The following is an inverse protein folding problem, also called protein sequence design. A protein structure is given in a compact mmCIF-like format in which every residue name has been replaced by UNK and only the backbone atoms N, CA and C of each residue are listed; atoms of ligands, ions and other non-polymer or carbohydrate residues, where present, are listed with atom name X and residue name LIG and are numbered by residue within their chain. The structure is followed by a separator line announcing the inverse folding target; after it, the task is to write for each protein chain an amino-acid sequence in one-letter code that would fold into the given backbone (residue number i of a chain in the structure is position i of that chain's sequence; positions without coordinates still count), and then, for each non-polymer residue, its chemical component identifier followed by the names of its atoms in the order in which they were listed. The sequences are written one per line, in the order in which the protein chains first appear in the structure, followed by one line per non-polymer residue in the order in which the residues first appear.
data_IF_516363248138
#
_entry.id   IF_516363248138
#
_cell.length_a   1.000
_cell.length_b   1.000
_cell.length_c   1.000
_cell.angle_alpha   90.00
_cell.angle_beta   90.00
_cell.angle_gamma   90.00
#
_symmetry.space_group_name_H-M   'P 1'
#
loop_
_entity.id
_entity.type
_entity.pdbx_description
1 polymer ?
#
# COMPACT_ATOMS: atom_id res chain seq x y z
N UNK A 1 -4.16 12.24 -0.78
CA UNK A 1 -5.14 11.97 0.00
C UNK A 1 -5.37 9.97 -0.12
N UNK A 2 -5.22 9.78 1.14
CA UNK A 2 -5.15 8.61 1.85
C UNK A 2 -6.67 7.43 1.42
N UNK A 3 -6.45 7.10 0.47
CA UNK A 3 -7.67 5.76 0.38
C UNK A 3 -7.91 5.03 0.97
N UNK A 4 -9.28 4.19 1.61
CA UNK A 4 -9.71 3.08 1.69
C UNK A 4 -9.39 2.35 1.23
N UNK A 5 -9.55 0.66 1.94
CA UNK A 5 -8.74 -0.16 1.71
C UNK A 5 -10.83 -0.87 0.40
N UNK A 6 -11.99 -0.29 0.67
CA UNK A 6 -13.18 -0.44 0.05
C UNK A 6 -13.36 0.96 -1.21
N UNK A 7 -12.62 1.93 -1.02
CA UNK A 7 -12.19 2.52 -2.10
C UNK A 7 -11.52 2.58 -3.27
N UNK A 8 -10.58 1.44 -3.14
CA UNK A 8 -10.08 0.69 -4.31
C UNK A 8 -10.43 0.17 -5.05
N UNK A 9 -11.92 -0.25 -5.49
CA UNK A 9 -12.89 -0.17 -6.19
C UNK A 9 -11.98 -0.22 -8.21
N UNK A 10 -11.91 -0.93 -8.43
CA UNK A 10 -11.43 -0.75 -9.80
C UNK A 10 -12.40 -1.29 -11.26
N UNK A 11 -13.92 0.13 -11.11
CA UNK A 11 -14.42 0.09 -12.24
C UNK A 11 -14.09 0.01 -13.64
N UNK A 12 -12.91 0.31 -13.91
CA UNK A 12 -12.19 0.75 -15.55
C UNK A 12 -11.60 -0.66 -15.87
N UNK A 13 -12.16 -0.98 -16.95
CA UNK A 13 -11.19 -2.41 -17.61
C UNK A 13 -9.44 -2.01 -17.39
N UNK A 14 -8.78 -2.82 -16.22
CA UNK A 14 -7.59 -2.54 -16.12
C UNK A 14 -6.58 -3.07 -17.20
N UNK A 15 -5.94 -2.42 -17.47
CA UNK A 15 -4.32 -3.11 -18.33
C UNK A 15 -3.44 -3.44 -17.09
N UNK A 16 -3.36 -4.63 -18.49
CA UNK A 16 -2.26 -5.90 -17.74
C UNK A 16 -0.80 -5.83 -18.18
N UNK A 17 0.17 -5.79 -17.14
CA UNK A 17 1.14 -6.23 -17.78
C UNK A 17 1.86 -7.44 -17.22
N UNK A 18 1.87 -8.06 -18.22
CA UNK A 18 2.26 -9.84 -18.51
C UNK A 18 3.77 -10.22 -18.99
N UNK A 19 4.22 -10.75 -18.14
CA UNK A 19 5.51 -11.52 -18.42
C UNK A 19 5.50 -13.12 -18.66
N UNK A 20 6.02 -13.18 -19.34
CA UNK A 20 6.11 -14.54 -20.24
C UNK A 20 7.50 -14.94 -20.45
N UNK A 21 7.77 -16.14 -19.90
CA UNK A 21 9.14 -16.55 -19.84
C UNK A 21 9.22 -18.41 -20.23
N UNK A 22 10.39 -18.66 -20.93
CA UNK A 22 10.40 -20.17 -21.22
C UNK A 22 11.37 -20.48 -22.35
N UNK A 23 11.38 -21.38 -23.17
CA UNK A 23 12.96 -21.69 -23.59
C UNK A 23 12.12 -21.70 -24.58
N UNK A 24 13.29 -21.20 -25.43
CA UNK A 24 13.41 -21.09 -27.06
C UNK A 24 11.98 -22.04 -27.81
N UNK A 25 11.37 -21.86 -29.04
CA UNK A 25 10.66 -22.87 -29.80
C UNK A 25 9.29 -23.31 -29.05
N UNK A 26 8.97 -23.13 -27.91
CA UNK A 26 7.81 -23.88 -27.28
C UNK A 26 6.34 -23.03 -27.72
N UNK A 27 6.52 -21.80 -28.58
CA UNK A 27 5.66 -20.94 -28.86
C UNK A 27 4.94 -19.54 -27.70
N UNK A 28 5.55 -19.22 -27.03
CA UNK A 28 5.62 -17.72 -26.49
C UNK A 28 5.44 -16.77 -27.25
N UNK A 29 5.85 -16.20 -28.44
CA UNK A 29 5.34 -15.57 -29.57
C UNK A 29 3.95 -15.80 -29.68
N UNK A 30 3.76 -17.02 -30.06
CA UNK A 30 2.04 -17.29 -30.69
C UNK A 30 1.23 -17.01 -29.52
N UNK A 31 1.17 -17.39 -28.39
CA UNK A 31 1.11 -16.80 -27.18
C UNK A 31 0.72 -15.01 -26.59
N UNK A 32 1.75 -14.63 -26.88
CA UNK A 32 1.65 -13.32 -26.59
C UNK A 32 0.94 -12.85 -27.74
N UNK A 33 1.15 -13.30 -29.25
CA UNK A 33 -0.06 -12.83 -30.22
C UNK A 33 -1.48 -12.96 -30.09
N UNK A 34 -1.73 -14.06 -28.91
CA UNK A 34 -3.17 -14.33 -28.71
C UNK A 34 -3.42 -13.27 -27.73
N UNK A 35 -2.96 -12.01 -27.68
CA UNK A 35 -3.61 -10.36 -26.22
C UNK A 35 -4.62 -9.69 -27.50
N UNK A 36 -5.12 -8.95 -27.35
CA UNK A 36 -6.41 -8.21 -27.22
C UNK A 36 -6.02 -6.94 -28.62
N UNK A 37 -6.08 -6.92 -29.31
CA UNK A 37 -5.11 -6.13 -31.11
C UNK A 37 -3.93 -5.75 -30.34
N UNK A 38 -2.59 -6.86 -30.34
CA UNK A 38 -1.23 -7.04 -30.29
C UNK A 38 -0.58 -6.08 -31.65
N UNK A 39 0.15 -5.14 -31.37
CA UNK A 39 1.23 -4.42 -31.96
C UNK A 39 2.28 -5.76 -31.46
N UNK A 40 2.85 -6.43 -32.38
CA UNK A 40 4.64 -6.82 -32.25
C UNK A 40 5.81 -6.26 -32.35
N UNK A 41 6.03 -5.99 -31.08
CA UNK A 41 7.82 -5.39 -30.78
C UNK A 41 8.71 -5.98 -31.21
N UNK A 42 8.67 -6.71 -32.22
CA UNK A 42 10.06 -7.64 -32.58
C UNK A 42 11.29 -7.29 -32.52
N UNK A 43 11.83 -7.22 -31.35
CA UNK A 43 13.08 -7.06 -31.00
C UNK A 43 14.31 -7.61 -31.19
N UNK A 44 14.02 -9.32 -31.77
CA UNK A 44 15.06 -10.35 -32.01
C UNK A 44 14.87 -10.61 -33.43
N UNK A 45 13.58 -9.86 -34.15
CA UNK A 45 13.32 -10.47 -35.63
C UNK A 45 13.11 -12.24 -35.54
N UNK A 46 12.34 -12.27 -35.30
CA UNK A 46 11.34 -13.25 -34.59
C UNK A 46 10.02 -13.70 -35.50
N UNK A 47 9.26 -12.39 -35.91
CA UNK A 47 8.24 -12.44 -36.46
C UNK A 47 7.83 -13.73 -37.61
N UNK A 48 8.89 -13.51 -38.27
CA UNK A 48 8.98 -14.50 -39.30
C UNK A 48 8.85 -16.24 -39.18
N UNK A 49 9.32 -16.64 -38.08
CA UNK A 49 9.46 -17.83 -37.64
C UNK A 49 7.96 -17.95 -37.20
N UNK A 50 6.92 -17.07 -36.28
CA UNK A 50 5.36 -17.07 -36.50
C UNK A 50 4.70 -17.88 -37.28
N UNK A 51 3.62 -18.79 -37.39
CA UNK A 51 2.75 -19.39 -38.38
C UNK A 51 2.19 -17.77 -38.69
N UNK A 52 2.19 -17.57 -40.59
CA UNK A 52 1.52 -16.84 -40.76
C UNK A 52 0.33 -16.36 -40.62
N UNK A 53 -1.15 -17.14 -39.88
CA UNK A 53 -2.15 -17.43 -39.51
C UNK A 53 -2.04 -16.31 -38.34
N UNK A 54 -1.41 -16.14 -37.60
CA UNK A 54 -0.83 -15.70 -36.02
C UNK A 54 -0.15 -14.49 -36.09
N UNK A 55 0.18 -14.26 -36.78
CA UNK A 55 0.90 -12.91 -37.11
C UNK A 55 0.26 -11.62 -36.79
N UNK A 56 0.54 -10.84 -36.56
CA UNK A 56 0.46 -8.98 -36.07
C UNK A 56 0.88 -8.43 -36.78
N UNK A 57 0.48 -6.82 -36.91
CA UNK A 57 1.24 -6.05 -36.91
C UNK A 57 2.26 -5.56 -36.24
N UNK A 58 3.86 -5.49 -37.29
CA UNK A 58 5.04 -5.71 -36.37
C UNK A 58 5.99 -4.42 -36.45
N UNK A 59 6.71 -3.95 -35.55
CA UNK A 59 7.58 -3.31 -35.55
C UNK A 59 8.94 -4.16 -35.10
N UNK A 60 9.84 -3.82 -36.44
CA UNK A 60 11.01 -4.22 -36.45
C UNK A 60 12.25 -3.29 -35.92
N UNK A 61 12.33 -2.59 -34.53
CA UNK A 61 13.18 -1.67 -34.19
C UNK A 61 14.70 -1.48 -34.29
N UNK A 62 15.26 -1.15 -35.46
CA UNK A 62 17.42 -1.10 -35.23
C UNK A 62 17.58 -0.76 -34.48
N UNK A 63 17.20 0.78 -32.93
CA UNK A 63 17.53 1.02 -32.14
C UNK A 63 16.44 1.63 -31.20
N UNK A 64 17.10 1.33 -30.17
CA UNK A 64 16.11 2.28 -29.07
C UNK A 64 15.24 3.59 -29.18
N UNK A 65 15.98 4.51 -29.74
CA UNK A 65 15.56 5.56 -29.90
C UNK A 65 14.29 5.55 -31.31
N UNK A 66 14.60 4.77 -31.95
CA UNK A 66 13.25 4.26 -33.28
C UNK A 66 12.31 3.46 -32.25
N UNK A 67 12.14 2.63 -31.18
CA UNK A 67 11.07 2.12 -31.20
C UNK A 67 10.31 3.05 -29.90
N UNK A 68 11.16 4.08 -29.37
CA UNK A 68 10.44 5.05 -28.63
C UNK A 68 9.86 6.24 -29.29
N UNK A 69 10.47 6.54 -30.54
CA UNK A 69 10.15 7.24 -31.45
C UNK A 69 8.69 6.62 -32.37
N UNK A 70 8.49 4.98 -32.36
CA UNK A 70 7.28 4.14 -32.89
C UNK A 70 6.07 4.73 -31.59
N UNK A 71 6.46 4.70 -30.16
CA UNK A 71 5.64 4.27 -29.28
C UNK A 71 4.93 5.88 -29.12
N UNK A 72 4.43 6.32 -29.65
CA UNK A 72 3.61 7.37 -29.71
C UNK A 72 2.06 6.94 -29.86
N UNK A 73 1.06 8.17 -28.91
CA UNK A 73 -0.14 7.58 -29.15
C UNK A 73 -0.86 8.10 -30.27
N UNK A 74 -0.18 8.37 -31.11
CA UNK A 74 -0.88 8.85 -32.86
C UNK A 74 -0.34 7.48 -33.63
N UNK A 75 0.35 6.77 -33.00
CA UNK A 75 1.28 5.93 -34.16
C UNK A 75 0.23 4.24 -33.05
N UNK A 76 0.04 4.54 -32.23
CA UNK A 76 -0.73 3.47 -31.21
C UNK A 76 -2.18 3.33 -31.18
N UNK A 77 -3.10 4.00 -31.90
CA UNK A 77 -4.59 4.39 -31.69
C UNK A 77 -5.36 2.79 -32.08
N UNK A 78 -5.25 2.11 -33.14
CA UNK A 78 -5.18 0.62 -33.25
C UNK A 78 -5.22 -0.95 -32.45
N UNK A 79 -4.22 -0.15 -31.84
CA UNK A 79 -3.78 -1.54 -30.93
C UNK A 79 -4.13 -1.35 -29.57
N UNK A 80 -4.23 -2.56 -28.67
CA UNK A 80 -4.73 -2.45 -27.21
C UNK A 80 -3.69 -3.06 -26.51
N UNK A 81 -2.70 -3.79 -27.35
CA UNK A 81 -1.72 -4.27 -26.12
C UNK A 81 -0.34 -4.51 -26.98
N UNK A 82 0.29 -3.94 -26.56
CA UNK A 82 2.23 -3.94 -26.64
C UNK A 82 3.07 -5.30 -26.40
N UNK A 83 3.59 -6.15 -27.43
CA UNK A 83 3.95 -7.30 -26.85
C UNK A 83 5.59 -7.58 -27.74
N UNK A 84 6.30 -6.99 -26.54
CA UNK A 84 7.95 -6.97 -26.60
C UNK A 84 8.21 -8.23 -26.50
N UNK A 85 8.81 -8.90 -27.31
CA UNK A 85 9.64 -10.12 -28.40
C UNK A 85 10.84 -9.83 -28.72
N UNK A 86 12.21 -9.87 -27.96
CA UNK A 86 12.50 -10.99 -26.19
C UNK A 86 12.85 -9.84 -25.97
N UNK A 87 12.23 -9.62 -24.37
CA UNK A 87 12.83 -8.49 -23.43
C UNK A 87 14.24 -8.53 -23.59
N UNK A 88 14.69 -9.68 -23.59
CA UNK A 88 16.65 -9.78 -23.44
C UNK A 88 17.07 -9.44 -24.67
N UNK A 89 16.55 -9.11 -25.80
CA UNK A 89 17.08 -8.11 -26.98
C UNK A 89 16.38 -7.00 -26.80
N UNK A 90 15.46 -6.57 -25.95
CA UNK A 90 15.28 -5.18 -25.65
C UNK A 90 16.21 -4.67 -24.79
N UNK A 91 16.87 -5.03 -23.96
CA UNK A 91 17.92 -4.89 -23.12
C UNK A 91 19.30 -4.27 -23.68
N UNK A 92 19.47 -5.24 -24.84
CA UNK A 92 20.33 -5.60 -26.27
C UNK A 92 20.45 -4.02 -26.96
N UNK A 93 19.34 -3.74 -27.46
CA UNK A 93 18.97 -2.19 -27.74
C UNK A 93 18.78 -1.01 -26.91
N UNK A 94 18.77 -1.29 -25.64
CA UNK A 94 18.78 -0.48 -24.49
C UNK A 94 20.41 0.07 -24.40
N UNK A 95 21.91 -1.09 -24.20
CA UNK A 95 22.81 -1.10 -23.91
C UNK A 95 23.39 0.81 -24.35
N UNK A 96 23.72 0.39 -26.10
CA UNK A 96 23.75 1.44 -26.73
C UNK A 96 23.22 2.95 -26.36
N UNK A 97 21.71 2.97 -26.02
CA UNK A 97 21.22 4.23 -25.69
C UNK A 97 21.69 4.69 -24.33
N UNK A 98 21.89 3.82 -23.13
CA UNK A 98 22.11 4.47 -21.86
C UNK A 98 23.85 4.75 -21.49
N UNK A 99 24.61 4.04 -22.41
CA UNK A 99 26.16 4.45 -22.77
C UNK A 99 26.01 5.62 -23.26
N UNK A 100 25.27 6.24 -24.31
CA UNK A 100 25.49 7.78 -25.01
C UNK A 100 24.87 8.38 -23.82
N UNK A 101 23.93 8.06 -22.84
CA UNK A 101 23.48 9.22 -22.07
C UNK A 101 24.21 9.51 -20.56
N UNK A 102 24.76 8.29 -20.07
CA UNK A 102 26.07 8.48 -19.14
C UNK A 102 27.18 7.51 -19.53
N UNK A 103 28.20 7.88 -19.95
CA UNK A 103 29.20 6.87 -20.52
C UNK A 103 29.96 6.43 -18.99
N UNK A 104 29.30 6.49 -18.22
CA UNK A 104 29.26 5.34 -16.76
C UNK A 104 29.16 4.45 -16.83
N UNK A 105 27.86 4.56 -17.31
CA UNK A 105 27.08 3.15 -17.36
C UNK A 105 27.49 2.34 -18.83
N UNK A 106 29.05 2.39 -19.34
CA UNK A 106 29.75 1.15 -20.19
C UNK A 106 30.97 1.01 -19.46
N UNK A 107 31.31 -0.31 -20.19
CA UNK A 107 32.92 -0.60 -19.91
C UNK A 107 33.47 -0.19 -20.99
N UNK A 108 34.58 -0.44 -20.91
CA UNK A 108 35.56 -0.06 -22.11
C UNK A 108 35.30 -0.93 -23.74
N UNK A 109 35.13 -1.95 -23.35
CA UNK A 109 34.59 -3.22 -23.95
C UNK A 109 33.07 -3.13 -24.61
N UNK A 110 32.56 -2.30 -24.04
CA UNK A 110 31.04 -1.73 -24.95
C UNK A 110 29.77 -2.70 -23.92
N UNK A 111 29.94 -3.32 -22.97
CA UNK A 111 28.77 -3.56 -22.10
C UNK A 111 28.79 -2.69 -20.92
N UNK A 112 27.48 -3.16 -20.39
CA UNK A 112 27.17 -2.15 -19.21
C UNK A 112 28.46 -2.75 -18.13
N UNK A 113 28.64 -1.36 -17.27
CA UNK A 113 29.17 -1.53 -15.91
C UNK A 113 28.05 -2.21 -14.78
N UNK A 114 28.34 -2.52 -13.95
CA UNK A 114 27.75 -2.24 -12.46
C UNK A 114 25.92 -1.45 -12.22
N UNK A 115 26.37 0.33 -12.70
CA UNK A 115 25.98 1.09 -12.33
C UNK A 115 25.09 0.50 -14.07
N UNK A 116 25.44 0.37 -14.96
CA UNK A 116 24.81 0.56 -16.55
C UNK A 116 23.40 -0.69 -15.90
N UNK A 117 23.84 -1.73 -15.63
CA UNK A 117 22.72 -2.41 -15.13
C UNK A 117 21.59 -2.33 -13.99
N UNK A 118 22.09 -1.45 -13.21
CA UNK A 118 20.98 -0.33 -12.66
C UNK A 118 20.59 0.57 -13.13
N UNK A 119 21.04 1.24 -14.34
CA UNK A 119 20.30 2.66 -15.31
C UNK A 119 19.09 1.55 -16.40
N UNK A 120 19.50 0.30 -16.46
CA UNK A 120 18.72 -0.52 -17.58
C UNK A 120 17.78 -1.35 -16.93
N UNK A 121 17.83 -1.11 -15.80
CA UNK A 121 16.65 -1.67 -15.13
C UNK A 121 15.72 -0.76 -15.03
N UNK A 122 15.75 0.43 -14.32
CA UNK A 122 14.85 1.58 -13.92
C UNK A 122 14.81 2.53 -15.49
N UNK A 123 15.56 2.68 -16.56
CA UNK A 123 14.59 2.61 -18.20
C UNK A 123 13.50 1.49 -18.59
N UNK A 124 13.85 0.48 -18.18
CA UNK A 124 12.83 -0.61 -18.50
C UNK A 124 11.58 -0.51 -17.59
N UNK A 125 11.75 0.19 -16.21
CA UNK A 125 10.61 0.19 -15.56
C UNK A 125 9.70 1.54 -16.23
N UNK A 126 10.49 2.41 -16.40
CA UNK A 126 10.05 3.81 -17.08
C UNK A 126 9.53 3.41 -18.66
N UNK A 127 9.40 2.82 -19.46
CA UNK A 127 9.26 2.11 -20.30
C UNK A 127 7.72 1.67 -20.56
N UNK A 128 7.87 0.70 -19.44
CA UNK A 128 6.80 -0.41 -18.93
C UNK A 128 6.02 0.81 -18.45
N UNK A 129 5.90 2.00 -17.61
CA UNK A 129 5.36 2.86 -17.49
C UNK A 129 4.65 3.42 -18.17
N UNK A 130 5.45 4.06 -19.19
CA UNK A 130 4.87 4.91 -20.11
C UNK A 130 4.18 4.32 -20.64
N UNK A 131 4.11 2.66 -21.58
CA UNK A 131 3.26 1.62 -22.06
C UNK A 131 1.88 1.54 -20.99
N UNK A 132 1.91 1.57 -20.11
CA UNK A 132 0.88 1.30 -19.00
C UNK A 132 0.28 2.73 -18.35
N UNK A 133 0.73 3.60 -17.61
CA UNK A 133 0.26 5.10 -17.18
C UNK A 133 -0.25 6.15 -18.95
N UNK A 134 0.74 6.12 -19.67
CA UNK A 134 0.62 7.25 -20.59
C UNK A 134 0.24 7.03 -21.76
N UNK A 135 0.58 5.58 -22.25
CA UNK A 135 -0.32 5.43 -23.68
C UNK A 135 -1.67 3.91 -23.81
N UNK A 136 -1.80 3.61 -22.38
CA UNK A 136 -2.96 2.64 -21.78
C UNK A 136 -3.19 1.91 -22.17
N UNK A 137 -2.18 0.85 -22.62
CA UNK A 137 -1.67 -0.34 -22.99
C UNK A 137 -1.72 -1.81 -22.16
N UNK A 138 -2.30 -2.75 -23.09
CA UNK A 138 -1.38 -3.97 -21.74
C UNK A 138 -0.49 -3.82 -22.28
N UNK A 139 0.32 -4.90 -21.45
CA UNK A 139 1.70 -5.21 -22.39
C UNK A 139 2.27 -6.73 -21.90
N UNK A 140 2.67 -6.80 -23.05
CA UNK A 140 3.23 -8.47 -22.64
C UNK A 140 5.02 -8.66 -22.98
N UNK A 141 5.14 -8.81 -22.58
CA UNK A 141 6.57 -9.02 -22.19
C UNK A 141 7.61 -10.72 -22.63
N UNK A 142 8.21 -10.79 -23.24
CA UNK A 142 8.63 -12.31 -23.44
C UNK A 142 9.59 -12.92 -23.25
N UNK A 143 10.10 -13.60 -22.91
CA UNK A 143 11.66 -13.81 -22.08
C UNK A 143 12.27 -15.30 -22.31
N UNK A 144 13.00 -15.73 -23.16
CA UNK A 144 13.73 -16.59 -22.64
C UNK A 144 13.98 -17.10 -21.43
N UNK A 145 14.00 -18.33 -21.25
CA UNK A 145 14.92 -18.69 -20.20
C UNK A 145 15.88 -19.82 -20.38
N UNK A 146 16.62 -19.78 -19.46
CA UNK A 146 18.33 -20.82 -18.70
C UNK A 146 17.90 -21.27 -17.78
N UNK A 147 18.72 -22.32 -17.58
CA UNK A 147 18.88 -23.42 -16.22
C UNK A 147 20.54 -21.83 -15.44
N UNK A 148 19.76 -22.24 -14.33
CA UNK A 148 20.90 -21.88 -13.38
C UNK A 148 20.83 -22.73 -12.49
N UNK A 149 22.58 -23.25 -12.13
CA UNK A 149 22.20 -24.26 -10.85
C UNK A 149 22.57 -23.45 -9.49
N UNK A 150 21.84 -23.46 -8.52
CA UNK A 150 21.35 -23.53 -7.23
C UNK A 150 21.75 -24.70 -5.89
N UNK A 151 23.18 -24.70 -5.89
CA UNK A 151 23.69 -25.67 -5.10
C UNK A 151 23.32 -27.37 -6.30
N UNK A 152 22.74 -27.92 -5.41
CA UNK A 152 21.85 -29.39 -6.38
C UNK A 152 20.86 -29.31 -7.34
N UNK A 153 20.23 -27.78 -6.96
CA UNK A 153 18.59 -27.48 -7.88
C UNK A 153 19.28 -26.64 -9.05
N UNK A 154 18.17 -27.53 -9.84
CA UNK A 154 18.51 -26.89 -11.23
C UNK A 154 16.90 -25.91 -11.01
N UNK A 155 17.52 -24.80 -11.18
CA UNK A 155 16.47 -23.25 -11.15
C UNK A 155 16.28 -22.70 -12.58
N UNK A 156 15.16 -22.25 -13.02
CA UNK A 156 14.75 -22.02 -14.58
C UNK A 156 14.77 -20.11 -14.35
N UNK A 157 15.48 -19.37 -14.82
CA UNK A 157 15.42 -18.05 -15.10
C UNK A 157 15.54 -16.97 -16.04
N UNK A 158 15.13 -16.36 -16.54
CA UNK A 158 14.95 -15.57 -17.50
C UNK A 158 16.08 -15.02 -17.67
N UNK A 159 16.36 -15.39 -19.24
CA UNK A 159 17.85 -14.62 -19.76
C UNK A 159 18.02 -12.99 -20.08
N UNK A 160 18.58 -12.66 -18.65
CA UNK A 160 18.74 -11.18 -18.44
C UNK A 160 19.92 -11.47 -17.71
N UNK A 161 20.74 -9.96 -18.30
CA UNK A 161 22.08 -10.36 -17.44
C UNK A 161 21.95 -9.32 -16.17
N UNK A 162 23.13 -9.75 -15.14
CA UNK A 162 23.36 -8.63 -13.72
C UNK A 162 21.94 -8.91 -13.04
N UNK A 163 21.94 -7.44 -12.22
CA UNK A 163 20.61 -7.76 -11.29
C UNK A 163 19.26 -7.34 -11.76
N UNK A 164 19.15 -7.01 -13.55
CA UNK A 164 18.30 -6.24 -14.04
C UNK A 164 16.99 -7.90 -14.04
N UNK A 165 17.74 -8.56 -13.55
CA UNK A 165 16.45 -10.12 -13.72
C UNK A 165 15.06 -9.68 -12.40
N UNK A 166 15.69 -9.31 -11.57
CA UNK A 166 15.18 -8.65 -10.40
C UNK A 166 13.75 -7.90 -10.93
N UNK A 167 14.43 -6.89 -11.43
CA UNK A 167 13.59 -5.70 -11.83
C UNK A 167 12.63 -5.88 -13.05
N UNK A 168 13.10 -6.72 -13.96
CA UNK A 168 12.14 -6.95 -14.80
C UNK A 168 10.70 -7.43 -14.34
N UNK A 169 10.58 -8.12 -12.83
CA UNK A 169 8.82 -9.04 -12.31
C UNK A 169 8.41 -7.73 -11.56
N UNK A 170 9.19 -7.04 -11.26
CA UNK A 170 8.34 -5.54 -10.27
C UNK A 170 7.36 -5.11 -10.91
N UNK A 171 7.37 -4.21 -11.94
CA UNK A 171 6.17 -3.70 -12.79
C UNK A 171 5.60 -4.81 -13.32
N UNK A 172 5.31 -5.79 -13.19
CA UNK A 172 4.48 -6.86 -13.88
C UNK A 172 3.13 -7.38 -12.78
N UNK A 173 2.58 -7.44 -13.39
CA UNK A 173 0.90 -7.57 -12.82
C UNK A 173 1.07 -9.30 -12.71
N UNK A 174 0.93 -9.78 -13.60
CA UNK A 174 1.17 -11.36 -14.15
C UNK A 174 2.54 -12.04 -14.84
N UNK A 175 2.65 -13.13 -14.19
CA UNK A 175 4.14 -13.09 -15.04
C UNK A 175 3.72 -15.25 -14.85
N UNK A 176 3.68 -15.61 -16.51
CA UNK A 176 3.84 -16.81 -16.35
C UNK A 176 4.78 -17.69 -17.05
N UNK A 177 5.52 -18.86 -16.59
CA UNK A 177 6.39 -19.84 -16.79
C UNK A 177 5.63 -21.10 -18.00
N UNK A 178 6.23 -20.56 -19.10
CA UNK A 178 5.58 -21.86 -20.06
C UNK A 178 6.50 -22.91 -20.20
N UNK A 179 6.00 -24.37 -20.06
CA UNK A 179 6.87 -25.30 -20.30
C UNK A 179 5.89 -26.32 -21.24
N UNK A 180 6.72 -27.83 -21.97
CA UNK A 180 6.34 -28.58 -22.40
C UNK A 180 5.96 -29.60 -21.38
N UNK A 181 4.67 -29.95 -21.11
CA UNK A 181 4.48 -31.20 -20.45
C UNK A 181 3.91 -32.71 -20.65
N UNK A 182 4.92 -33.50 -20.91
CA UNK A 182 4.63 -34.44 -22.21
C UNK A 182 5.13 -33.73 -23.83
N UNK A 183 3.77 -33.88 -24.27
CA UNK A 183 3.26 -33.29 -25.76
C UNK A 183 2.43 -31.89 -25.40
N UNK A 184 2.25 -31.60 -24.56
CA UNK A 184 0.77 -30.32 -24.31
C UNK A 184 1.90 -28.82 -23.93
N UNK A 185 1.72 -28.02 -24.25
CA UNK A 185 1.95 -26.53 -23.68
C UNK A 185 1.26 -26.06 -22.30
N UNK A 186 1.58 -25.62 -21.63
CA UNK A 186 1.56 -25.45 -20.24
C UNK A 186 1.95 -24.07 -20.05
N UNK A 187 1.35 -22.98 -18.93
CA UNK A 187 2.02 -22.19 -18.30
C UNK A 187 1.91 -21.83 -16.96
N UNK A 188 2.72 -21.75 -15.91
CA UNK A 188 2.60 -21.84 -14.45
C UNK A 188 2.38 -20.44 -14.49
N UNK A 189 1.45 -20.21 -13.34
CA UNK A 189 1.19 -18.82 -12.62
C UNK A 189 1.64 -19.06 -11.53
N UNK A 190 1.93 -19.99 -10.59
CA UNK A 190 2.41 -20.10 -9.50
C UNK A 190 3.98 -20.34 -9.21
N UNK A 191 4.18 -19.72 -7.79
CA UNK A 191 5.90 -20.10 -8.24
C UNK A 191 6.24 -21.58 -7.82
N UNK A 192 7.03 -22.04 -7.87
CA UNK A 192 7.57 -23.53 -8.13
C UNK A 192 8.94 -23.31 -7.37
N UNK A 193 9.55 -24.44 -6.89
CA UNK A 193 10.99 -24.94 -6.97
C UNK A 193 11.77 -24.59 -8.09
N UNK A 194 11.46 -24.52 -9.33
CA UNK A 194 11.63 -24.20 -10.51
C UNK A 194 11.57 -23.67 -11.30
N UNK A 195 10.59 -22.32 -11.05
CA UNK A 195 10.37 -21.10 -11.69
C UNK A 195 9.94 -20.28 -10.95
N UNK A 196 10.20 -19.45 -11.50
CA UNK A 196 9.61 -17.61 -10.61
C UNK A 196 8.40 -17.83 -11.51
N UNK A 197 6.70 -16.98 -10.81
CA UNK A 197 5.37 -17.26 -11.44
C UNK A 197 4.86 -16.33 -10.67
N UNK A 198 4.18 -14.87 -10.98
CA UNK A 198 3.61 -13.76 -10.33
C UNK A 198 1.91 -13.90 -11.20
N UNK A 199 0.92 -14.71 -10.05
CA UNK A 199 -0.07 -14.87 -10.45
C UNK A 199 -1.33 -13.74 -9.43
N UNK A 200 -1.93 -13.01 -10.02
CA UNK A 200 -2.88 -11.87 -9.37
C UNK A 200 -4.65 -12.06 -9.59
N UNK A 201 -5.40 -11.26 -9.05
CA UNK A 201 -6.57 -11.16 -9.47
C UNK A 201 -7.21 -13.01 -9.98
N UNK A 202 -6.95 -13.38 -8.66
CA UNK A 202 -7.54 -15.03 -8.53
C UNK A 202 -6.70 -15.72 -10.24
N UNK A 203 -5.35 -15.64 -10.67
CA UNK A 203 -5.08 -16.14 -11.46
C UNK A 203 -4.03 -16.93 -11.04
N UNK A 204 -4.11 -18.24 -11.05
CA UNK A 204 -3.06 -19.27 -10.44
C UNK A 204 -2.94 -20.51 -11.06
N UNK A 205 -2.10 -21.65 -10.60
CA UNK A 205 -1.99 -22.28 -11.03
C UNK A 205 -1.27 -22.87 -12.60
N UNK A 206 -1.58 -23.80 -13.00
CA UNK A 206 -1.15 -24.50 -14.67
C UNK A 206 -2.02 -24.60 -15.11
N UNK A 207 -2.38 -23.82 -16.06
CA UNK A 207 -3.21 -23.52 -17.39
C UNK A 207 -2.45 -24.08 -18.87
N UNK A 208 -3.21 -24.61 -19.47
CA UNK A 208 -3.23 -25.78 -20.91
C UNK A 208 -3.08 -24.74 -21.75
N UNK A 209 -2.35 -24.63 -23.12
CA UNK A 209 -2.28 -24.49 -24.12
C UNK A 209 -2.77 -24.85 -25.08
N UNK A 210 -3.95 -24.67 -25.41
CA UNK A 210 -4.55 -25.40 -26.69
C UNK A 210 -3.65 -25.57 -27.71
N UNK A 211 -3.39 -25.97 -28.70
CA UNK A 211 -2.56 -26.45 -29.85
C UNK A 211 -3.60 -26.06 -30.79
N UNK A 212 -3.60 -25.41 -31.90
CA UNK A 212 -4.18 -24.42 -32.49
C UNK A 212 -4.77 -25.09 -33.83
N UNK A 213 -5.41 -25.22 -33.85
CA UNK A 213 -5.92 -26.06 -35.27
C UNK A 213 -6.42 -24.78 -36.42
N UNK A 214 -6.66 -25.20 -37.84
CA UNK A 214 -6.30 -24.08 -38.40
C UNK A 214 -7.74 -23.07 -38.63
N UNK A 215 -8.94 -23.70 -37.99
CA UNK A 215 -9.99 -22.52 -37.52
C UNK A 215 -9.67 -22.10 -36.07
N UNK A 216 -9.12 -22.68 -35.36
CA UNK A 216 -8.82 -22.13 -34.22
C UNK A 216 -8.31 -20.53 -33.99
N UNK A 217 -9.31 -19.57 -32.96
CA UNK A 217 -8.58 -18.47 -33.21
C UNK A 217 -7.32 -18.57 -32.10
N UNK A 218 -6.53 -17.54 -32.72
CA UNK A 218 -5.75 -17.75 -31.26
C UNK A 218 -5.89 -16.58 -30.45
N UNK A 219 -6.75 -16.37 -29.30
CA UNK A 219 -6.88 -15.86 -28.06
C UNK A 219 -7.09 -16.13 -27.07
N UNK A 220 -5.80 -17.14 -26.50
CA UNK A 220 -5.39 -17.51 -25.28
C UNK A 220 -5.38 -16.21 -24.19
N UNK A 221 -4.33 -15.25 -24.57
CA UNK A 221 -4.54 -14.00 -23.62
C UNK A 221 -5.62 -13.33 -23.58
N UNK A 222 -6.33 -13.02 -24.50
CA UNK A 222 -7.79 -12.06 -24.54
C UNK A 222 -8.79 -12.92 -23.24
N UNK A 223 -9.11 -14.11 -23.22
CA UNK A 223 -9.25 -15.07 -22.57
C UNK A 223 -9.11 -14.98 -21.00
N UNK A 224 -7.67 -15.01 -20.73
CA UNK A 224 -6.75 -14.79 -19.66
C UNK A 224 -6.94 -13.79 -18.71
N UNK A 225 -6.86 -12.19 -19.79
CA UNK A 225 -7.41 -11.04 -19.56
C UNK A 225 -9.01 -10.79 -18.97
N UNK A 226 -9.49 -11.25 -19.80
CA UNK A 226 -11.23 -11.52 -19.41
C UNK A 226 -11.76 -12.21 -18.42
N UNK A 227 -10.87 -13.17 -17.11
CA UNK A 227 -11.19 -13.71 -16.19
C UNK A 227 -10.37 -12.52 -15.27
N UNK A 228 -9.35 -12.03 -15.42
CA UNK A 228 -8.52 -11.03 -14.73
C UNK A 228 -9.73 -10.16 -14.56
N UNK A 229 -10.05 -9.00 -15.91
CA UNK A 229 -11.30 -8.29 -15.12
C UNK A 229 -12.46 -8.94 -14.76
N UNK A 230 -12.92 -10.01 -14.96
CA UNK A 230 -14.30 -10.58 -14.47
C UNK A 230 -13.60 -11.10 -13.09
N UNK A 231 -12.59 -11.54 -12.55
CA UNK A 231 -12.46 -11.53 -10.73
C UNK A 231 -12.36 -10.11 -10.11
N UNK A 232 -11.76 -9.34 -11.04
CA UNK A 232 -11.95 -7.67 -10.39
C UNK A 232 -13.18 -6.81 -10.39
N UNK A 233 -14.33 -7.68 -11.02
CA UNK A 233 -14.90 -7.20 -10.70
C UNK A 233 -16.17 -7.78 -9.89
N UNK A 234 -15.44 -9.24 -9.84
CA UNK A 234 -16.53 -9.99 -8.51
C UNK A 234 -15.87 -9.18 -7.06
N UNK A 235 -14.88 -9.19 -7.17
CA UNK A 235 -13.87 -8.34 -6.13
C UNK A 235 -14.77 -7.18 -5.76
N UNK A 236 -14.90 -6.20 -6.57
CA UNK A 236 -15.71 -5.09 -6.59
C UNK A 236 -17.04 -4.89 -6.38
N UNK A 237 -17.71 -6.24 -6.36
CA UNK A 237 -19.23 -6.39 -5.97
C UNK A 237 -19.47 -6.28 -4.47
N UNK A 238 -18.49 -7.27 -3.59
CA UNK A 238 -18.25 -7.59 -2.43
C UNK A 238 -17.87 -6.06 -2.15
N UNK A 239 -17.44 -5.41 -2.13
CA UNK A 239 -16.86 -3.89 -2.10
C UNK A 239 -18.48 -3.06 -1.73
N UNK A 240 -19.25 -3.25 -3.13
CA UNK A 240 -20.18 -2.46 -3.59
C UNK A 240 -21.51 -2.26 -2.51
N UNK A 241 -21.62 -3.77 -2.52
CA UNK A 241 -22.89 -4.08 -0.92
C UNK A 241 -21.94 -3.47 0.53
N UNK A 242 -21.20 -3.23 0.61
CA UNK A 242 -20.52 -2.70 2.15
C UNK A 242 -20.45 -1.31 1.82
N UNK A 243 -20.10 -0.56 0.48
CA UNK A 243 -20.68 0.59 0.49
C UNK A 243 -22.13 1.18 0.50
N UNK A 244 -22.35 0.36 -0.17
CA UNK A 244 -24.49 0.89 0.13
C UNK A 244 -24.48 0.31 1.66
N UNK A 245 -24.25 -0.08 2.09
CA UNK A 245 -24.48 -0.49 3.57
C UNK A 245 -23.99 1.00 4.77
N UNK A 246 -22.56 1.30 4.00
CA UNK A 246 -22.34 2.29 4.35
C UNK A 246 -23.17 3.77 4.47
N UNK A 247 -23.34 4.13 3.15
CA UNK A 247 -24.31 4.73 2.36
C UNK A 247 -25.17 4.95 2.74
N UNK A 248 -26.20 3.79 3.75
CA UNK A 248 -27.34 4.06 3.42
C UNK A 248 -27.19 4.09 5.41
N UNK A 249 -26.17 3.43 6.08
CA UNK A 249 -25.87 3.90 7.26
C UNK A 249 -25.64 5.95 7.41
N UNK A 250 -24.83 6.12 6.57
CA UNK A 250 -24.40 7.41 6.63
C UNK A 250 -25.66 8.58 6.12
N UNK A 251 -26.66 7.99 5.93
CA UNK A 251 -28.38 8.79 5.51
C UNK A 251 -28.89 8.42 6.00
N UNK A 252 -28.82 7.45 6.82
CA UNK A 252 -29.93 7.11 8.40
C UNK A 252 -29.88 8.76 9.61
N UNK A 253 -28.64 8.98 9.39
CA UNK A 253 -28.33 10.29 10.58
C UNK A 253 -28.95 11.50 9.71
N UNK A 254 -30.03 12.20 10.69
CA UNK A 254 -30.45 13.48 10.55
C UNK A 254 -29.61 14.13 11.00
N UNK A 255 -28.85 14.83 10.28
CA UNK A 255 -27.66 16.09 11.27
C UNK A 255 -28.56 17.79 10.99
N UNK A 256 -29.44 17.64 10.17
CA UNK A 256 -30.11 18.90 10.62
C UNK A 256 -30.90 18.89 10.88
N UNK A 257 -31.77 18.06 11.58
CA UNK A 257 -32.97 18.05 12.47
C UNK A 257 -33.13 17.58 13.71
N UNK A 258 -31.98 16.78 14.11
CA UNK A 258 -31.43 16.23 15.29
C UNK A 258 -30.90 16.64 16.38
N UNK A 259 -31.07 16.55 17.49
CA UNK A 259 -30.12 17.30 18.84
C UNK A 259 -28.80 16.68 18.59
N UNK A 260 -27.75 17.45 19.36
CA UNK A 260 -26.90 16.96 19.35
C UNK A 260 -26.04 15.74 20.19
N UNK A 261 -26.27 15.66 21.54
CA UNK A 261 -26.42 14.78 21.91
C UNK A 261 -27.41 13.19 22.17
N UNK A 262 -28.54 13.67 21.48
CA UNK A 262 -29.18 12.48 20.13
C UNK A 262 -28.65 11.90 19.20
N UNK A 263 -27.82 12.70 18.46
CA UNK A 263 -27.00 12.37 17.36
C UNK A 263 -25.95 11.54 17.66
N UNK A 264 -25.02 12.16 19.09
CA UNK A 264 -24.32 11.69 19.79
C UNK A 264 -24.48 9.77 20.33
N UNK A 265 -25.72 10.03 20.89
CA UNK A 265 -25.56 8.28 21.62
C UNK A 265 -26.08 7.38 20.06
N UNK A 266 -27.06 7.99 19.52
CA UNK A 266 -27.50 7.48 17.95
C UNK A 266 -26.12 6.84 17.73
N UNK A 267 -25.19 7.64 16.95
CA UNK A 267 -23.70 7.37 16.20
C UNK A 267 -22.65 6.09 17.27
N UNK A 268 -22.87 6.11 18.94
CA UNK A 268 -22.27 5.37 19.86
C UNK A 268 -22.85 3.93 19.38
N UNK A 269 -23.73 3.84 19.45
CA UNK A 269 -24.56 2.70 19.63
C UNK A 269 -25.02 1.81 17.99
N UNK A 270 -24.72 2.52 17.25
CA UNK A 270 -24.88 1.96 15.75
C UNK A 270 -23.66 1.10 15.82
N UNK A 271 -23.92 0.02 14.99
CA UNK A 271 -23.09 -0.75 14.13
C UNK A 271 -22.16 -0.16 12.85
N UNK A 272 -20.73 0.19 13.41
CA UNK A 272 -20.08 0.75 12.07
C UNK A 272 -20.01 0.28 11.41
N UNK A 273 -19.64 0.22 9.69
CA UNK A 273 -19.26 -0.23 8.94
C UNK A 273 -18.64 0.88 7.98
N UNK A 274 -17.23 0.49 7.64
CA UNK A 274 -15.75 1.13 7.30
C UNK A 274 -15.67 2.45 8.29
N UNK A 275 -15.31 3.32 7.69
CA UNK A 275 -14.82 5.06 7.70
C UNK A 275 -16.25 5.78 8.90
N UNK A 276 -17.08 5.41 8.42
CA UNK A 276 -18.73 6.01 9.38
C UNK A 276 -18.45 6.65 10.18
N UNK A 277 -17.80 5.44 11.71
CA UNK A 277 -17.44 6.58 12.88
C UNK A 277 -17.04 7.00 12.49
N UNK A 278 -15.71 7.40 11.76
CA UNK A 278 -14.14 8.49 11.75
C UNK A 278 -15.22 10.11 11.29
N UNK A 279 -16.07 9.47 10.57
CA UNK A 279 -16.47 10.61 9.54
C UNK A 279 -17.60 11.29 10.26
N UNK A 280 -18.67 10.26 10.91
CA UNK A 280 -20.04 11.14 12.03
C UNK A 280 -19.67 11.34 12.43
N UNK A 281 -18.11 11.31 13.30
CA UNK A 281 -17.71 12.06 14.90
C UNK A 281 -16.98 13.44 14.29
N UNK A 282 -16.43 13.08 13.24
CA UNK A 282 -16.46 14.89 12.03
C UNK A 282 -17.20 15.74 11.84
N UNK A 283 -18.73 15.08 11.36
CA UNK A 283 -19.69 15.65 11.33
C UNK A 283 -20.22 16.03 12.31
N UNK A 284 -20.47 15.72 13.49
CA UNK A 284 -21.02 15.93 14.81
C UNK A 284 -20.22 17.33 15.15
N UNK A 285 -18.70 17.39 15.31
CA UNK A 285 -17.66 18.09 15.64
C UNK A 285 -17.97 19.74 14.82
N UNK A 286 -18.40 19.16 13.90
CA UNK A 286 -18.70 20.64 12.76
C UNK A 286 -19.73 20.89 13.40
N UNK A 287 -20.93 20.43 13.32
CA UNK A 287 -22.27 20.77 14.09
C UNK A 287 -22.06 21.19 15.51
N UNK A 288 -21.46 20.76 16.03
CA UNK A 288 -20.61 21.35 17.54
C UNK A 288 -20.57 22.47 17.37
N UNK A 289 -19.76 22.92 16.35
CA UNK A 289 -18.95 23.97 16.97
C UNK A 289 -19.48 25.38 15.64
N UNK A 290 -20.21 24.82 15.01
CA UNK A 290 -21.78 25.73 14.00
C UNK A 290 -22.41 25.92 15.32
N UNK A 291 -22.88 25.16 16.15
CA UNK A 291 -24.16 25.98 16.70
C UNK A 291 -23.32 26.36 18.55
N UNK A 292 -22.31 26.45 18.44
CA UNK A 292 -21.91 26.80 19.73
C UNK A 292 -21.73 25.59 20.94
N UNK A 293 -21.29 24.14 20.71
CA UNK A 293 -21.66 23.32 21.71
C UNK A 293 -20.17 23.16 21.84
N UNK A 294 -19.41 22.81 23.10
CA UNK A 294 -18.65 22.14 23.84
C UNK A 294 -18.44 21.19 24.37
N UNK A 295 -17.93 19.95 24.25
CA UNK A 295 -18.07 18.74 24.73
C UNK A 295 -17.48 18.65 26.13
N UNK A 296 -17.98 18.27 26.96
CA UNK A 296 -18.06 18.29 28.64
C UNK A 296 -17.26 16.96 28.95
N UNK A 297 -16.12 16.32 29.23
CA UNK A 297 -15.32 15.69 29.98
C UNK A 297 -16.38 14.12 30.75
N UNK A 298 -17.15 15.60 31.64
CA UNK A 298 -17.67 14.87 33.10
C UNK A 298 -18.80 14.07 32.33
N UNK A 299 -19.89 14.98 32.26
CA UNK A 299 -20.97 14.73 31.70
C UNK A 299 -21.01 13.48 30.47
N UNK A 300 -19.79 13.44 29.53
CA UNK A 300 -19.59 13.03 28.22
C UNK A 300 -21.07 13.74 27.27
N UNK A 301 -21.34 14.95 26.99
CA UNK A 301 -22.29 15.79 26.95
C UNK A 301 -21.87 16.88 26.00
N UNK A 302 -22.16 17.01 24.98
CA UNK A 302 -22.36 18.17 24.91
C UNK A 302 -22.91 19.53 25.25
N UNK A 303 -22.61 20.57 26.00
CA UNK A 303 -23.24 22.02 26.27
C UNK A 303 -22.80 22.72 25.61
N UNK A 304 -24.41 23.58 25.67
CA UNK A 304 -24.01 25.30 24.83
C UNK A 304 -22.84 25.91 25.91
N UNK A 305 -21.71 26.52 24.95
CA UNK A 305 -20.86 27.18 26.16
C UNK A 305 -21.53 28.71 26.35
N UNK A 306 -22.94 29.16 26.19
CA UNK A 306 -23.46 30.00 27.48
C UNK A 306 -24.29 29.15 28.76
N UNK A 307 -24.59 27.88 28.51
CA UNK A 307 -24.89 26.96 30.01
C UNK A 307 -23.05 26.36 30.93
N UNK A 308 -22.51 26.14 30.22
CA UNK A 308 -21.05 25.90 30.43
C UNK A 308 -20.69 27.29 31.43
N UNK A 309 -20.44 28.20 30.48
CA UNK A 309 -20.43 29.61 31.26
C UNK A 309 -21.03 30.06 32.61
N UNK A 310 -22.75 29.20 32.74
CA UNK A 310 -23.71 29.51 33.76
C UNK A 310 -22.74 28.57 34.64
N UNK A 311 -23.15 27.48 34.22
CA UNK A 311 -22.48 26.06 35.36
C UNK A 311 -21.28 26.78 36.28
N UNK A 312 -20.09 26.81 35.27
CA UNK A 312 -18.81 27.51 35.65
C UNK A 312 -19.17 28.96 36.85
N UNK A 313 -19.85 29.59 36.20
CA UNK A 313 -20.12 30.83 37.08
C UNK A 313 -20.92 30.52 38.33
N UNK A 314 -21.77 29.80 38.27
CA UNK A 314 -22.56 28.82 39.97
C UNK A 314 -21.50 28.05 41.01
N UNK A 315 -20.59 27.53 40.10
CA UNK A 315 -19.59 26.81 40.58
C UNK A 315 -18.90 27.10 41.45
N UNK A 316 -18.07 28.72 40.69
CA UNK A 316 -17.41 29.82 41.66
C UNK A 316 -17.98 30.04 42.92
N UNK A 317 -19.37 30.71 42.72
CA UNK A 317 -20.46 30.92 43.34
C UNK A 317 -20.74 30.10 44.63
N UNK A 318 -20.49 28.89 44.43
CA UNK A 318 -21.21 27.83 45.56
C UNK A 318 -19.22 28.12 46.08
N UNK A 319 -18.09 27.92 45.67
CA UNK A 319 -17.11 27.87 46.20
C UNK A 319 -17.03 28.96 46.71
N UNK A 320 -17.25 30.16 46.50
CA UNK A 320 -17.25 31.41 47.34
C UNK A 320 -18.00 31.65 48.58
N UNK A 321 -19.06 31.01 48.29
CA UNK A 321 -20.32 31.40 49.05
C UNK A 321 -19.72 30.30 50.54
N UNK A 322 -19.03 28.83 50.18
CA UNK A 322 -18.55 27.74 51.19
C UNK A 322 -17.25 28.61 51.66
N UNK A 323 -16.36 29.41 50.95
CA UNK A 323 -15.39 30.05 51.37
C UNK A 323 -15.54 31.46 53.02
N UNK A 324 -16.74 32.07 51.97
CA UNK A 324 -17.13 32.83 52.82
C UNK A 324 -18.23 32.67 54.24
N UNK A 325 -18.49 31.62 54.28
CA UNK A 325 -19.66 30.92 55.40
C UNK A 325 -17.75 30.96 56.09
N UNK A 326 -17.08 30.14 55.94
CA UNK A 326 -15.59 29.52 56.53
C UNK A 326 -15.34 30.88 57.30
N UNK A 327 -15.01 31.49 56.44
CA UNK A 327 -14.28 32.49 57.04
C UNK A 327 -15.08 33.74 58.21
N UNK A 328 -16.47 33.46 57.95
CA UNK A 328 -17.18 34.03 59.33
C UNK A 328 -17.31 33.36 60.63
N UNK A 329 -17.06 31.81 60.05
CA UNK A 329 -17.29 30.84 61.70
C UNK A 329 -15.49 30.88 62.34
N UNK A 330 -14.69 31.65 61.32
CA UNK A 330 -12.98 31.96 62.35
C UNK A 330 -13.16 33.05 62.86
N UNK A 331 -13.95 34.17 62.32
CA UNK A 331 -14.09 35.21 63.05
C UNK A 331 -14.91 35.42 64.13
N UNK A 332 -15.84 34.77 64.30
CA UNK A 332 -16.34 34.30 65.98
C UNK A 332 -16.02 33.92 66.64
N UNK A 333 -15.04 32.84 66.23
CA UNK A 333 -13.96 32.12 67.31
C UNK A 333 -12.46 32.38 67.58
N UNK A 334 -12.25 33.82 67.08
CA UNK A 334 -11.19 34.08 66.71
C UNK A 334 -11.42 36.18 67.78
N UNK A 335 -13.02 35.96 68.16
CA UNK A 335 -13.46 36.91 69.11
C UNK A 335 -13.02 36.52 70.89
N UNK A 336 -13.53 35.44 70.59
CA UNK A 336 -13.37 34.67 72.51
C UNK A 336 -12.10 33.98 73.13
N UNK A 337 -11.07 33.87 71.64
CA UNK A 337 -9.88 33.88 72.03
C UNK A 337 -8.68 34.73 72.42
N UNK A 338 -8.80 36.15 72.43
CA UNK A 338 -8.46 37.19 72.66
C UNK A 338 -8.46 37.79 74.09
N UNK A 339 -9.27 37.32 74.52
CA UNK A 339 -9.73 37.48 75.96
C UNK A 339 -9.38 36.33 77.20
N UNK A 340 -8.31 35.19 76.43
CA UNK A 340 -7.73 34.07 77.40
C UNK A 340 -6.15 34.35 77.10
N UNK A 341 -5.70 34.77 76.40
CA UNK A 341 -3.87 34.97 76.08
C UNK A 341 -3.34 35.75 77.05
N UNK A 342 -4.21 36.26 77.43
CA UNK A 342 -3.68 37.48 78.57
C UNK A 342 -2.82 37.13 79.75
N UNK A 343 -3.08 36.34 79.97
CA UNK A 343 -2.70 35.71 81.56
C UNK A 343 -1.42 34.78 81.68
N UNK A 344 -0.86 34.30 80.00
CA UNK A 344 -0.36 33.18 80.70
C UNK A 344 1.28 33.64 80.26
N UNK A 345 1.80 34.74 80.39
CA UNK A 345 3.11 35.23 79.82
C UNK A 345 3.96 35.38 81.33
N UNK A 346 3.50 35.05 82.57
CA UNK A 346 4.22 34.95 83.93
C UNK A 346 4.23 33.37 83.99
N UNK A 347 5.66 32.72 83.72
CA UNK A 347 6.22 31.74 83.91
C UNK A 347 6.88 30.81 83.13
N UNK A 348 8.44 31.10 82.76
CA UNK A 348 9.60 30.56 82.74
C UNK A 348 10.09 30.74 82.81
N UNK A 349 10.90 29.37 83.55
CA UNK A 349 13.06 29.41 83.60
C UNK A 349 12.94 27.71 84.31
N UNK A 350 13.96 27.13 83.32
CA UNK A 350 15.01 26.49 83.82
C UNK A 350 14.62 24.94 83.19
N UNK A 351 15.64 24.24 82.93
CA UNK A 351 17.17 23.96 82.33
C UNK A 351 16.93 23.21 81.28
N UNK A 352 18.18 23.37 80.76
CA UNK A 352 18.88 22.24 79.64
C UNK A 352 19.95 21.12 80.55
N UNK A 353 21.06 20.27 80.23
CA UNK A 353 21.05 19.67 78.66
C UNK A 353 21.16 18.36 79.04
N UNK A 354 21.71 17.18 77.82
CA UNK A 354 23.08 16.94 77.80
C UNK A 354 23.12 15.28 76.72
N UNK A 355 24.41 14.92 75.78
CA UNK A 355 24.60 14.17 74.90
C UNK A 355 24.15 13.01 75.41
N UNK A 356 25.05 11.45 74.92
CA UNK A 356 25.96 11.13 74.49
C UNK A 356 25.69 9.86 73.57
N UNK A 357 25.92 9.43 72.23
CA UNK A 357 26.45 8.41 71.22
C UNK A 357 26.65 7.04 72.05
N UNK A 358 26.49 6.02 70.79
CA UNK A 358 26.84 4.87 70.31
C UNK A 358 27.04 4.14 68.94
N UNK A 359 27.82 3.56 68.59
CA UNK A 359 28.24 2.49 67.23
C UNK A 359 27.69 1.20 67.34
N UNK A 360 27.40 0.62 66.08
CA UNK A 360 27.95 -0.33 65.35
C UNK A 360 27.02 -1.44 64.37
N UNK A 361 27.26 -1.30 62.80
CA UNK A 361 28.36 -2.16 62.29
C UNK A 361 27.17 -3.26 61.58
N UNK A 362 27.36 -3.56 60.51
CA UNK A 362 27.33 -4.89 59.54
C UNK A 362 26.38 -4.40 58.48
N UNK A 363 26.76 -5.42 56.82
CA UNK A 363 27.25 -6.06 56.02
C UNK A 363 27.03 -5.91 54.75
N UNK A 364 27.68 -6.39 54.23
CA UNK A 364 27.31 -6.15 52.38
C UNK A 364 26.57 -7.58 51.57
N UNK A 365 26.23 -6.97 50.00
CA UNK A 365 25.38 -8.27 49.31
C UNK A 365 25.33 -7.33 48.08
N UNK A 366 26.09 -8.41 46.80
CA UNK A 366 25.94 -7.71 45.71
C UNK A 366 24.89 -8.15 44.39
N UNK A 367 25.46 -8.01 43.15
CA UNK A 367 24.91 -7.27 42.37
C UNK A 367 24.46 -7.71 41.18
N UNK A 368 24.68 -6.65 40.22
CA UNK A 368 24.23 -7.08 38.47
C UNK A 368 22.70 -6.93 37.95
N UNK A 369 22.15 -6.95 36.90
CA UNK A 369 22.96 -7.39 35.38
C UNK A 369 21.94 -6.23 34.38
N UNK A 370 22.19 -6.31 33.49
CA UNK A 370 21.33 -5.37 31.81
C UNK A 370 20.07 -6.62 31.57
N UNK A 371 19.35 -6.23 30.83
CA UNK A 371 18.63 -6.87 29.88
C UNK A 371 18.56 -6.07 28.68
N UNK A 372 18.42 -7.13 27.69
CA UNK A 372 18.47 -6.88 26.51
C UNK A 372 16.81 -6.08 25.68
N UNK A 373 16.92 -5.80 24.80
CA UNK A 373 15.40 -5.39 23.71
C UNK A 373 15.62 -6.81 22.68
N UNK A 374 14.39 -7.25 22.91
CA UNK A 374 14.36 -8.58 22.07
C UNK A 374 13.40 -7.91 20.54
N UNK A 375 13.53 -8.04 19.33
CA UNK A 375 13.22 -8.33 17.99
C UNK A 375 12.28 -8.75 17.76
N UNK A 376 10.79 -8.73 17.56
CA UNK A 376 10.19 -9.17 16.72
C UNK A 376 9.90 -9.95 15.49
N UNK A 377 9.64 -11.13 14.74
CA UNK A 377 9.64 -11.85 13.64
C UNK A 377 7.93 -10.86 13.23
#
# INVERSE_FOLDING_TARGET
MIKKASELVQKENIKIRMLIAGFPGIGKTTVGLSAPKPLHIDTDYGATRVNPRHRADTIQPNSYQELLDDLKPENLKEYETLVFDTGGALFDLMKPYLIKQDAKNGKKNGDLSLQGYGAAGREFKRLMDIAYYQLRKHVVIIFHAKEEKDGENTRLRILVEGKTKNDVWQPMDLGGFMEMQGNERTIGFTNCERYFAKGTHGIQGIWRIKELQQEDKNDFLTRLFQEVQKNIEKETEIFEKEREAYEALMSSFDFEHTEINTLMEQIINTEHILTSKSELRAKIRQKAKKEGYVFDAETKKYILIAEKNKQETKENETENNMAEAQTEQQSEQNSENKETEIIKEENEQKTEPNKEVKKDVSDNGEPAEQLEIPTRE
#
